data_IF_888328880551
#
_entry.id   IF_888328880551
#
_cell.length_a   1.000
_cell.length_b   1.000
_cell.length_c   1.000
_cell.angle_alpha   90.00
_cell.angle_beta   90.00
_cell.angle_gamma   90.00
#
_symmetry.space_group_name_H-M   'P 1'
#
loop_
_entity.id
_entity.type
_entity.pdbx_description
1 polymer ?
#
# COMPACT_ATOMS: atom_id res chain seq x y z
N UNK A 1 -44.05 -42.17 -1.83
CA UNK A 1 -43.76 -40.56 -2.41
C UNK A 1 -42.77 -40.37 -3.47
N UNK A 2 -42.74 -41.30 -4.07
CA UNK A 2 -41.54 -41.22 -5.48
C UNK A 2 -42.21 -41.46 -6.58
N UNK A 3 -43.27 -41.67 -6.86
CA UNK A 3 -43.81 -41.61 -8.36
C UNK A 3 -44.59 -40.44 -8.73
N UNK A 4 -44.75 -39.60 -7.75
CA UNK A 4 -45.16 -37.90 -8.41
C UNK A 4 -44.44 -37.11 -8.79
N UNK A 5 -42.59 -37.40 -8.00
CA UNK A 5 -41.45 -36.66 -8.65
C UNK A 5 -40.87 -36.81 -9.81
N UNK A 6 -41.24 -38.09 -10.80
CA UNK A 6 -40.60 -38.13 -12.14
C UNK A 6 -41.51 -37.50 -13.02
N UNK A 7 -42.77 -37.64 -12.94
CA UNK A 7 -43.73 -37.44 -14.13
C UNK A 7 -43.89 -36.07 -14.17
N UNK A 8 -43.25 -35.26 -13.85
CA UNK A 8 -43.54 -33.71 -13.64
C UNK A 8 -42.29 -33.00 -14.40
N UNK A 9 -41.34 -34.22 -14.16
CA UNK A 9 -39.82 -33.83 -15.39
C UNK A 9 -39.33 -33.47 -16.34
N UNK A 10 -40.00 -34.50 -17.71
CA UNK A 10 -39.93 -34.01 -18.31
C UNK A 10 -40.68 -33.02 -19.26
N UNK A 11 -41.15 -32.15 -18.39
CA UNK A 11 -42.06 -30.60 -18.18
C UNK A 11 -40.61 -29.58 -18.60
N UNK A 12 -40.27 -29.61 -17.21
CA UNK A 12 -38.66 -28.97 -16.65
C UNK A 12 -38.00 -29.46 -18.10
N UNK A 13 -37.54 -30.12 -17.71
CA UNK A 13 -36.46 -30.47 -18.82
C UNK A 13 -36.76 -30.30 -20.11
N UNK A 14 -37.64 -30.07 -21.16
CA UNK A 14 -38.56 -29.49 -22.11
C UNK A 14 -38.06 -27.56 -21.88
N UNK A 15 -38.78 -27.34 -20.98
CA UNK A 15 -38.34 -25.86 -20.69
C UNK A 15 -36.84 -25.05 -20.75
N UNK A 16 -36.15 -26.09 -19.98
CA UNK A 16 -34.38 -25.83 -19.92
C UNK A 16 -34.32 -25.76 -21.42
N UNK A 17 -33.93 -26.92 -21.99
CA UNK A 17 -34.13 -27.85 -23.56
C UNK A 17 -34.30 -26.29 -24.50
N UNK A 18 -36.03 -25.52 -24.14
CA UNK A 18 -36.06 -24.62 -24.80
C UNK A 18 -35.58 -23.39 -24.73
N UNK A 19 -35.15 -22.85 -23.57
CA UNK A 19 -34.60 -21.71 -22.98
C UNK A 19 -33.24 -21.86 -23.35
N UNK A 20 -32.56 -23.27 -23.64
CA UNK A 20 -30.74 -23.34 -24.08
C UNK A 20 -31.21 -22.97 -25.32
N UNK A 21 -31.89 -23.63 -25.97
CA UNK A 21 -31.39 -22.80 -28.04
C UNK A 21 -32.04 -21.44 -27.50
N UNK A 22 -32.22 -20.80 -27.19
CA UNK A 22 -32.77 -19.36 -27.31
C UNK A 22 -31.41 -18.55 -26.33
N UNK A 23 -30.57 -18.96 -25.61
CA UNK A 23 -29.61 -18.66 -25.10
C UNK A 23 -28.90 -17.58 -25.97
N UNK A 24 -28.22 -17.87 -27.24
CA UNK A 24 -27.64 -16.45 -28.23
C UNK A 24 -28.68 -15.29 -28.10
N UNK A 25 -30.08 -15.49 -28.22
CA UNK A 25 -30.77 -14.36 -28.34
C UNK A 25 -31.12 -13.83 -26.82
N UNK A 26 -31.27 -14.30 -26.06
CA UNK A 26 -31.63 -13.53 -24.73
C UNK A 26 -30.42 -13.38 -23.98
N UNK A 27 -29.28 -13.79 -24.14
CA UNK A 27 -27.64 -13.45 -23.70
C UNK A 27 -27.53 -11.88 -24.17
N UNK A 28 -27.62 -11.47 -25.06
CA UNK A 28 -27.48 -9.88 -25.04
C UNK A 28 -28.21 -8.93 -24.20
N UNK A 29 -29.36 -9.31 -24.21
CA UNK A 29 -30.10 -8.51 -23.46
C UNK A 29 -29.63 -8.41 -21.32
N UNK A 30 -29.70 -9.28 -21.46
CA UNK A 30 -29.36 -10.20 -20.01
C UNK A 30 -27.74 -9.17 -19.69
N UNK A 31 -27.08 -9.61 -20.53
CA UNK A 31 -25.69 -8.27 -20.41
C UNK A 31 -25.63 -6.82 -20.52
N UNK A 32 -26.80 -6.47 -21.39
CA UNK A 32 -27.07 -5.36 -21.09
C UNK A 32 -27.55 -5.08 -19.83
N UNK A 33 -28.19 -5.56 -19.22
CA UNK A 33 -28.65 -5.55 -17.49
C UNK A 33 -27.70 -6.15 -16.37
N UNK A 34 -26.73 -6.91 -16.47
CA UNK A 34 -25.75 -7.02 -16.04
C UNK A 34 -24.61 -5.39 -15.96
N UNK A 35 -24.11 -5.16 -17.36
CA UNK A 35 -23.20 -3.94 -17.51
C UNK A 35 -24.13 -2.79 -16.97
N UNK A 36 -25.50 -2.37 -17.13
CA UNK A 36 -25.86 -1.55 -16.75
C UNK A 36 -25.98 -0.79 -14.76
N UNK A 37 -25.92 -2.31 -14.12
CA UNK A 37 -25.91 -2.59 -12.91
C UNK A 37 -24.26 -2.56 -12.44
N UNK A 38 -23.31 -2.74 -13.30
CA UNK A 38 -21.76 -2.87 -12.74
C UNK A 38 -21.22 -1.78 -13.85
N UNK A 39 -20.31 -0.69 -13.64
CA UNK A 39 -19.78 0.02 -13.70
C UNK A 39 -18.53 -0.31 -14.41
N UNK A 40 -17.98 -0.85 -13.19
CA UNK A 40 -16.51 -1.73 -14.08
C UNK A 40 -16.22 -2.42 -15.09
N UNK A 41 -17.35 -3.26 -16.07
CA UNK A 41 -17.51 -3.94 -17.34
C UNK A 41 -17.72 -3.33 -18.23
N UNK A 42 -17.55 -2.19 -18.13
CA UNK A 42 -17.62 -0.64 -19.39
C UNK A 42 -16.01 -1.24 -19.98
N UNK A 43 -15.00 -1.44 -19.29
CA UNK A 43 -13.78 -1.94 -19.93
C UNK A 43 -13.31 -3.55 -20.50
N UNK A 44 -14.27 -4.40 -20.00
CA UNK A 44 -14.45 -6.20 -20.47
C UNK A 44 -15.30 -6.04 -22.00
N UNK A 45 -14.64 -6.41 -23.49
CA UNK A 45 -14.88 -6.84 -24.01
C UNK A 45 -16.73 -7.39 -24.21
N UNK A 46 -17.35 -6.56 -24.55
CA UNK A 46 -18.93 -7.04 -24.54
C UNK A 46 -19.37 -8.73 -25.12
N UNK A 47 -18.55 -8.63 -26.45
CA UNK A 47 -18.20 -9.99 -26.96
C UNK A 47 -17.80 -10.97 -25.94
N UNK A 48 -16.86 -10.99 -25.25
CA UNK A 48 -16.33 -11.68 -24.23
C UNK A 48 -17.18 -12.09 -22.97
N UNK A 49 -18.12 -10.61 -22.69
CA UNK A 49 -18.90 -11.29 -21.80
C UNK A 49 -19.96 -12.00 -22.04
N UNK A 50 -20.32 -11.49 -23.43
CA UNK A 50 -21.43 -12.90 -23.96
C UNK A 50 -21.37 -13.71 -24.10
N UNK A 51 -20.44 -14.30 -24.73
CA UNK A 51 -19.72 -15.59 -24.58
C UNK A 51 -19.89 -16.11 -23.46
N UNK A 52 -19.12 -15.33 -22.24
CA UNK A 52 -18.95 -16.29 -20.99
C UNK A 52 -20.27 -16.60 -20.28
N UNK A 53 -21.17 -15.49 -20.20
CA UNK A 53 -22.95 -15.27 -19.43
C UNK A 53 -23.23 -16.36 -20.42
N UNK A 54 -23.28 -16.53 -21.64
CA UNK A 54 -23.72 -17.86 -22.54
C UNK A 54 -23.35 -18.98 -22.40
N UNK A 55 -22.15 -19.57 -22.63
CA UNK A 55 -21.65 -20.57 -22.14
C UNK A 55 -22.06 -21.08 -20.55
N UNK A 56 -22.09 -19.53 -19.47
CA UNK A 56 -22.74 -20.42 -18.34
C UNK A 56 -23.44 -20.73 -18.17
N UNK A 57 -25.13 -19.83 -18.77
CA UNK A 57 -26.28 -20.34 -18.51
C UNK A 57 -26.65 -21.96 -19.47
N UNK A 58 -25.97 -22.09 -20.69
CA UNK A 58 -26.22 -23.85 -21.55
C UNK A 58 -25.63 -24.77 -20.54
N UNK A 59 -24.73 -24.21 -19.58
CA UNK A 59 -24.32 -25.44 -18.63
C UNK A 59 -24.97 -25.35 -17.52
N UNK A 60 -25.76 -24.36 -16.94
CA UNK A 60 -26.94 -23.97 -15.88
C UNK A 60 -27.76 -24.93 -16.42
N UNK A 61 -28.53 -24.35 -17.68
CA UNK A 61 -29.77 -25.23 -17.97
C UNK A 61 -29.67 -26.51 -18.41
N UNK A 62 -28.50 -27.41 -18.70
CA UNK A 62 -28.23 -28.57 -18.82
C UNK A 62 -28.33 -29.32 -17.63
N UNK A 63 -27.83 -28.59 -16.96
CA UNK A 63 -27.31 -29.34 -15.27
C UNK A 63 -28.88 -29.44 -14.35
N UNK A 64 -29.49 -28.39 -14.60
CA UNK A 64 -30.85 -28.32 -14.49
C UNK A 64 -31.44 -29.64 -15.03
N UNK A 65 -31.76 -29.83 -16.12
CA UNK A 65 -32.34 -30.59 -17.10
C UNK A 65 -31.85 -32.10 -16.52
N UNK A 66 -30.51 -32.29 -16.35
CA UNK A 66 -29.67 -33.67 -15.96
C UNK A 66 -30.10 -34.10 -14.33
N UNK A 67 -30.82 -33.33 -13.30
CA UNK A 67 -30.69 -32.69 -11.98
C UNK A 67 -29.44 -32.99 -11.48
N UNK A 68 -28.19 -32.24 -12.21
CA UNK A 68 -26.31 -32.17 -11.40
C UNK A 68 -26.11 -31.19 -11.36
N UNK A 69 -25.31 -30.72 -10.66
CA UNK A 69 -24.61 -29.76 -10.10
C UNK A 69 -23.28 -29.53 -11.14
N UNK A 70 -22.77 -28.38 -11.11
CA UNK A 70 -21.93 -27.92 -12.06
C UNK A 70 -20.80 -29.26 -12.05
N UNK A 71 -19.80 -29.42 -13.13
CA UNK A 71 -19.05 -30.48 -13.36
C UNK A 71 -17.59 -29.92 -12.83
N UNK A 72 -16.78 -30.86 -12.82
CA UNK A 72 -15.21 -30.03 -12.36
C UNK A 72 -14.97 -28.98 -13.50
N UNK A 73 -15.23 -29.41 -14.78
CA UNK A 73 -15.21 -29.09 -15.82
C UNK A 73 -15.66 -26.82 -16.12
N UNK A 74 -17.01 -27.26 -15.66
CA UNK A 74 -17.52 -25.91 -15.84
C UNK A 74 -16.81 -25.40 -14.04
N UNK A 75 -16.97 -25.75 -13.45
CA UNK A 75 -15.90 -25.20 -11.94
C UNK A 75 -14.92 -24.23 -12.80
N UNK A 76 -13.78 -25.46 -12.98
CA UNK A 76 -12.41 -24.94 -13.68
C UNK A 76 -12.85 -23.94 -14.56
N UNK A 77 -13.89 -23.64 -15.66
CA UNK A 77 -14.06 -22.80 -16.59
C UNK A 77 -14.55 -21.56 -15.53
N UNK A 78 -14.99 -21.50 -14.86
CA UNK A 78 -15.55 -20.49 -13.35
C UNK A 78 -14.00 -20.00 -13.02
N UNK A 79 -13.54 -20.70 -12.56
CA UNK A 79 -12.49 -20.48 -12.17
C UNK A 79 -10.93 -19.71 -12.82
N UNK A 80 -11.08 -19.71 -14.08
CA UNK A 80 -10.58 -19.62 -15.60
C UNK A 80 -11.25 -17.97 -15.70
N UNK A 81 -12.37 -17.74 -15.72
CA UNK A 81 -13.14 -16.23 -15.54
C UNK A 81 -12.48 -16.06 -14.67
N UNK A 82 -12.20 -16.07 -13.34
CA UNK A 82 -11.99 -15.24 -12.20
C UNK A 82 -10.76 -14.82 -12.50
N UNK A 83 -9.78 -15.59 -12.69
CA UNK A 83 -8.39 -15.39 -13.20
C UNK A 83 -7.95 -14.46 -13.95
N UNK A 84 -9.02 -14.35 -15.22
CA UNK A 84 -9.22 -13.46 -16.24
C UNK A 84 -9.75 -12.13 -15.53
N UNK A 85 -10.63 -11.67 -15.09
CA UNK A 85 -11.41 -10.58 -14.17
C UNK A 85 -10.40 -10.12 -13.16
N UNK A 86 -9.67 -11.07 -12.89
CA UNK A 86 -8.53 -10.44 -11.80
C UNK A 86 -7.47 -9.40 -12.69
N UNK A 87 -6.86 -10.00 -13.35
CA UNK A 87 -5.88 -9.76 -14.31
C UNK A 87 -6.59 -8.07 -15.08
N UNK A 88 -8.20 -8.31 -15.88
CA UNK A 88 -8.35 -7.30 -15.80
C UNK A 88 -8.85 -6.29 -15.13
N UNK A 89 -8.70 -6.31 -14.01
CA UNK A 89 -8.89 -5.43 -12.49
C UNK A 89 -10.64 -4.79 -12.12
N UNK A 90 -11.40 -6.16 -12.73
CA UNK A 90 -12.82 -6.08 -12.59
C UNK A 90 -12.92 -6.41 -11.11
N UNK A 91 -13.50 -5.24 -10.10
CA UNK A 91 -13.31 -5.83 -8.66
C UNK A 91 -14.55 -7.31 -9.06
N UNK A 92 -13.76 -7.88 -7.32
CA UNK A 92 -14.76 -9.35 -6.64
C UNK A 92 -15.91 -9.44 -6.74
N UNK A 93 -16.71 -7.80 -5.99
CA UNK A 93 -17.56 -7.28 -5.47
C UNK A 93 -18.70 -7.27 -6.59
N UNK A 94 -18.37 -6.49 -8.10
CA UNK A 94 -18.52 -6.29 -8.71
C UNK A 94 -18.96 -7.63 -9.71
N UNK A 95 -18.44 -8.83 -9.84
CA UNK A 95 -17.98 -9.79 -10.60
C UNK A 95 -19.16 -10.72 -9.78
N UNK A 96 -19.33 -10.86 -8.36
CA UNK A 96 -20.07 -11.32 -8.01
C UNK A 96 -21.56 -10.34 -8.23
N UNK A 97 -22.06 -9.29 -7.85
CA UNK A 97 -23.13 -8.36 -8.36
C UNK A 97 -23.64 -8.76 -9.98
N UNK A 98 -22.85 -9.47 -11.00
CA UNK A 98 -22.77 -9.51 -11.67
C UNK A 98 -23.48 -10.70 -12.05
N UNK A 99 -22.95 -11.97 -11.26
CA UNK A 99 -23.94 -13.32 -11.54
C UNK A 99 -24.89 -13.14 -11.08
N UNK A 100 -25.37 -12.39 -9.76
CA UNK A 100 -26.59 -12.40 -9.16
C UNK A 100 -27.51 -11.88 -9.97
N UNK A 101 -27.15 -10.64 -10.56
CA UNK A 101 -27.94 -10.08 -11.46
C UNK A 101 -28.15 -11.21 -13.08
N UNK A 102 -26.81 -11.34 -13.65
CA UNK A 102 -27.28 -12.46 -14.85
C UNK A 102 -28.34 -14.08 -14.34
N UNK A 103 -28.18 -14.66 -12.93
CA UNK A 103 -28.80 -15.58 -12.71
C UNK A 103 -30.39 -14.85 -12.67
N UNK A 104 -30.30 -14.30 -11.46
CA UNK A 104 -32.16 -13.43 -11.34
C UNK A 104 -32.94 -13.50 -12.77
N UNK A 105 -31.82 -12.96 -13.87
CA UNK A 105 -32.52 -12.38 -15.02
C UNK A 105 -33.04 -13.81 -15.82
N UNK A 106 -32.22 -14.51 -16.07
CA UNK A 106 -32.43 -16.00 -16.22
C UNK A 106 -33.00 -17.12 -15.78
N UNK A 107 -33.53 -16.54 -14.55
CA UNK A 107 -34.71 -17.12 -13.47
C UNK A 107 -36.02 -16.69 -14.06
N UNK A 108 -35.87 -15.33 -14.43
CA UNK A 108 -37.42 -14.48 -15.01
C UNK A 108 -37.53 -15.13 -16.27
N UNK A 109 -36.60 -15.33 -16.67
CA UNK A 109 -37.04 -15.72 -18.47
C UNK A 109 -37.19 -17.06 -18.33
N UNK A 110 -37.04 -18.08 -17.52
CA UNK A 110 -37.95 -19.33 -17.25
C UNK A 110 -39.44 -18.90 -16.87
N UNK A 111 -39.39 -18.15 -16.11
CA UNK A 111 -40.84 -18.39 -15.03
C UNK A 111 -41.17 -17.63 -16.22
N UNK A 112 -41.22 -16.61 -17.15
CA UNK A 112 -42.14 -15.98 -18.28
C UNK A 112 -42.39 -17.75 -19.03
N UNK A 113 -41.37 -17.96 -19.70
CA UNK A 113 -41.78 -19.35 -20.48
C UNK A 113 -42.59 -20.33 -20.14
N UNK A 114 -42.27 -20.39 -18.48
CA UNK A 114 -43.99 -21.41 -17.74
C UNK A 114 -44.65 -21.14 -17.88
N UNK A 115 -45.18 -19.55 -17.62
CA UNK A 115 -46.41 -18.67 -17.42
C UNK A 115 -46.83 -19.09 -19.12
N UNK A 116 -46.23 -18.61 -20.01
CA UNK A 116 -46.75 -18.77 -21.41
C UNK A 116 -47.19 -20.26 -21.98
N UNK A 117 -46.79 -21.47 -21.32
CA UNK A 117 -47.32 -22.96 -21.57
C UNK A 117 -48.39 -22.85 -21.04
N UNK A 118 -48.20 -23.78 -19.42
CA UNK A 118 -49.32 -23.69 -18.49
C UNK A 118 -48.56 -23.36 -17.06
N UNK A 119 -49.92 -22.68 -16.33
CA UNK A 119 -49.33 -22.14 -15.16
C UNK A 119 -49.07 -23.36 -14.00
N UNK A 120 -49.18 -24.61 -14.32
CA UNK A 120 -48.78 -25.88 -13.71
C UNK A 120 -47.22 -25.83 -13.58
N UNK A 121 -46.48 -25.73 -14.46
CA UNK A 121 -44.83 -25.19 -15.07
C UNK A 121 -44.45 -25.41 -13.81
N UNK A 122 -44.82 -23.91 -13.95
CA UNK A 122 -43.91 -23.37 -12.88
C UNK A 122 -44.15 -23.46 -11.61
N UNK A 123 -44.76 -24.12 -11.21
CA UNK A 123 -44.93 -24.70 -9.91
C UNK A 123 -43.81 -26.07 -9.35
N UNK A 124 -43.60 -26.87 -11.01
CA UNK A 124 -42.47 -27.47 -11.04
C UNK A 124 -41.13 -26.72 -11.23
N UNK A 125 -40.90 -25.64 -11.53
CA UNK A 125 -39.61 -25.04 -11.26
C UNK A 125 -39.11 -24.64 -9.61
N UNK A 126 -40.43 -24.81 -8.84
CA UNK A 126 -39.57 -24.68 -6.95
C UNK A 126 -38.99 -25.78 -7.02
N UNK A 127 -38.79 -26.94 -7.69
CA UNK A 127 -38.57 -28.22 -7.06
C UNK A 127 -37.13 -27.88 -7.91
N UNK A 128 -36.62 -27.34 -8.54
CA UNK A 128 -35.19 -27.17 -9.11
C UNK A 128 -34.47 -25.96 -8.13
N UNK A 129 -35.18 -25.08 -7.64
CA UNK A 129 -34.90 -24.32 -6.89
C UNK A 129 -33.30 -24.20 -6.01
N UNK A 130 -33.30 -25.40 -4.96
CA UNK A 130 -32.24 -25.77 -4.63
C UNK A 130 -31.01 -26.12 -5.06
N UNK A 131 -31.32 -26.66 -6.47
CA UNK A 131 -30.19 -27.11 -7.25
C UNK A 131 -29.55 -25.75 -8.34
N UNK A 132 -30.58 -24.69 -8.44
CA UNK A 132 -30.66 -23.20 -9.16
C UNK A 132 -29.31 -22.43 -8.25
N UNK A 133 -29.73 -22.92 -6.95
CA UNK A 133 -28.60 -22.09 -5.95
C UNK A 133 -27.44 -22.73 -5.47
N UNK A 134 -27.74 -24.11 -5.79
CA UNK A 134 -26.44 -24.90 -5.98
C UNK A 134 -25.39 -24.61 -6.93
N UNK A 135 -25.67 -24.11 -7.91
CA UNK A 135 -25.00 -23.47 -9.69
C UNK A 135 -24.52 -22.27 -8.69
N UNK A 136 -25.53 -21.27 -8.59
CA UNK A 136 -24.90 -20.12 -8.31
C UNK A 136 -24.01 -20.13 -7.10
N UNK A 137 -24.49 -20.98 -5.99
CA UNK A 137 -23.19 -20.83 -5.03
C UNK A 137 -21.91 -21.35 -5.76
N UNK A 138 -22.03 -22.29 -6.15
CA UNK A 138 -20.30 -23.14 -6.90
C UNK A 138 -19.66 -22.20 -8.05
N UNK A 139 -20.36 -22.23 -8.83
CA UNK A 139 -19.77 -21.13 -9.57
C UNK A 139 -18.91 -19.99 -9.73
N UNK A 140 -19.97 -18.85 -8.25
CA UNK A 140 -19.64 -17.51 -7.95
C UNK A 140 -18.52 -17.44 -7.11
N UNK A 141 -18.51 -18.68 -6.17
CA UNK A 141 -17.49 -18.96 -5.34
C UNK A 141 -16.14 -19.53 -6.00
N UNK A 142 -16.58 -20.56 -7.07
CA UNK A 142 -15.31 -21.25 -7.87
C UNK A 142 -14.50 -19.63 -8.07
N UNK A 143 -15.03 -18.32 -9.19
CA UNK A 143 -14.77 -17.62 -9.41
C UNK A 143 -13.94 -16.85 -9.08
N UNK A 144 -14.61 -16.40 -7.46
CA UNK A 144 -14.52 -15.25 -6.55
C UNK A 144 -12.81 -16.24 -6.11
N UNK A 145 -12.69 -17.13 -5.64
CA UNK A 145 -11.94 -17.91 -4.92
C UNK A 145 -10.39 -17.86 -5.75
N UNK A 146 -10.85 -18.04 -7.32
CA UNK A 146 -9.78 -18.31 -8.27
C UNK A 146 -9.00 -16.73 -8.20
N UNK A 147 -9.96 -15.49 -8.09
CA UNK A 147 -9.79 -14.39 -8.31
C UNK A 147 -8.70 -13.46 -7.42
N UNK A 148 -9.24 -13.99 -5.97
CA UNK A 148 -8.47 -14.09 -4.65
C UNK A 148 -7.39 -14.39 -4.71
N UNK A 149 -6.89 -15.81 -5.39
CA UNK A 149 -5.94 -15.97 -5.37
C UNK A 149 -5.20 -15.66 -6.53
N UNK A 150 -5.72 -15.37 -7.35
CA UNK A 150 -4.90 -14.47 -8.33
C UNK A 150 -4.34 -13.42 -8.05
N UNK A 151 -4.85 -11.98 -7.31
CA UNK A 151 -4.42 -11.44 -7.02
C UNK A 151 -3.66 -11.37 -5.74
N UNK A 152 -3.95 -12.47 -5.01
CA UNK A 152 -2.70 -12.77 -3.75
C UNK A 152 -1.25 -13.31 -4.60
N UNK A 153 -1.19 -13.87 -5.30
CA UNK A 153 -0.07 -14.14 -6.68
C UNK A 153 0.69 -12.94 -6.69
N UNK A 154 -0.06 -12.47 -7.40
CA UNK A 154 0.20 -10.64 -8.26
C UNK A 154 0.98 -10.25 -7.36
N UNK A 155 0.23 -10.09 -5.96
CA UNK A 155 0.83 -8.87 -4.72
C UNK A 155 2.26 -9.77 -4.70
N UNK A 156 1.80 -11.35 -4.16
CA UNK A 156 3.29 -11.93 -3.30
C UNK A 156 4.73 -11.73 -4.53
N UNK A 157 4.10 -12.17 -5.64
CA UNK A 157 5.61 -11.37 -6.79
C UNK A 157 5.75 -9.98 -6.73
N UNK A 158 4.96 -9.04 -6.31
CA UNK A 158 5.13 -7.55 -6.68
C UNK A 158 6.39 -7.39 -4.79
N UNK A 159 5.93 -8.23 -3.89
CA UNK A 159 6.69 -7.85 -2.98
C UNK A 159 8.03 -8.27 -2.77
N UNK A 160 7.82 -9.82 -3.41
CA UNK A 160 9.51 -10.60 -3.54
C UNK A 160 10.39 -9.46 -4.71
N UNK A 161 9.59 -8.67 -5.85
CA UNK A 161 10.20 -8.08 -6.43
C UNK A 161 10.63 -6.69 -6.08
N UNK A 162 10.06 -5.98 -5.19
CA UNK A 162 10.11 -4.89 -4.51
C UNK A 162 11.83 -5.35 -3.88
N UNK A 163 11.28 -5.98 -2.58
CA UNK A 163 12.05 -6.47 -1.41
C UNK A 163 13.89 -6.94 -2.35
N UNK A 164 13.55 -7.90 -3.39
CA UNK A 164 14.97 -8.05 -4.30
C UNK A 164 15.71 -6.27 -4.87
N UNK A 165 14.33 -5.96 -5.70
CA UNK A 165 15.24 -4.24 -6.12
C UNK A 165 15.88 -3.60 -4.73
N UNK A 166 15.24 -3.40 -4.09
CA UNK A 166 16.08 -2.71 -2.62
C UNK A 166 17.52 -3.40 -2.40
N UNK A 167 17.34 -4.68 -2.20
CA UNK A 167 17.99 -5.37 -1.55
C UNK A 167 19.69 -5.09 -2.79
N UNK A 168 19.61 -4.77 -4.20
CA UNK A 168 20.47 -4.78 -5.32
C UNK A 168 20.04 -3.14 -4.96
N UNK A 169 19.89 -2.04 -5.01
CA UNK A 169 20.08 -0.99 -4.52
C UNK A 169 20.65 -0.49 -3.13
N UNK A 170 20.87 -1.38 -2.43
CA UNK A 170 21.91 -1.43 -1.26
C UNK A 170 22.99 -2.10 -1.30
N UNK A 171 23.40 -3.08 -1.95
CA UNK A 171 24.63 -3.82 -2.70
C UNK A 171 25.75 -2.74 -3.34
N UNK A 172 25.42 -1.92 -3.85
CA UNK A 172 25.90 -0.74 -4.10
C UNK A 172 27.25 -0.54 -5.09
N UNK A 173 26.58 -1.29 -6.01
CA UNK A 173 27.13 -1.94 -7.23
C UNK A 173 26.84 -1.06 -8.38
N UNK A 174 27.36 -1.02 -9.87
CA UNK A 174 27.17 -0.61 -10.44
C UNK A 174 25.60 -0.58 -11.12
N UNK A 175 24.66 0.10 -11.63
CA UNK A 175 23.37 -0.25 -12.08
C UNK A 175 23.53 -1.60 -12.52
N UNK A 176 23.09 -2.56 -12.40
CA UNK A 176 22.98 -4.09 -13.08
C UNK A 176 21.65 -3.89 -13.55
N UNK A 177 22.19 -4.80 -14.78
CA UNK A 177 21.03 -5.25 -15.78
C UNK A 177 19.85 -5.96 -15.24
N UNK A 178 20.14 -6.10 -13.81
CA UNK A 178 19.51 -6.62 -13.14
C UNK A 178 18.27 -5.11 -12.36
N UNK A 179 19.08 -4.42 -12.02
CA UNK A 179 18.32 -2.84 -11.22
C UNK A 179 17.28 -2.27 -12.20
N UNK A 180 18.00 -2.23 -13.08
CA UNK A 180 16.92 -1.62 -14.34
C UNK A 180 15.95 -2.67 -15.27
N UNK A 181 15.95 -3.79 -15.01
CA UNK A 181 14.55 -4.48 -15.35
C UNK A 181 13.94 -4.72 -14.13
N UNK A 182 14.47 -4.79 -12.87
CA UNK A 182 13.56 -4.85 -11.75
C UNK A 182 12.64 -3.31 -11.43
N UNK A 183 13.52 -2.46 -11.82
CA UNK A 183 13.06 -0.70 -12.10
C UNK A 183 11.72 -0.55 -12.48
N UNK A 184 11.60 -1.30 -14.21
CA UNK A 184 10.52 -1.18 -14.65
C UNK A 184 9.56 -1.88 -15.08
N UNK A 185 9.67 -3.54 -14.56
CA UNK A 185 9.15 -4.03 -13.89
C UNK A 185 8.28 -3.70 -12.57
N UNK A 186 8.43 -2.93 -11.52
CA UNK A 186 8.00 -1.75 -10.77
C UNK A 186 7.66 -0.71 -11.33
N UNK A 187 7.50 -0.60 -12.74
CA UNK A 187 7.31 0.85 -13.53
C UNK A 187 7.93 2.12 -12.53
N UNK A 188 8.64 1.60 -12.37
CA UNK A 188 9.83 3.28 -11.87
C UNK A 188 10.69 3.11 -13.14
N UNK A 189 10.75 4.60 -13.77
CA UNK A 189 11.63 5.04 -14.57
C UNK A 189 13.12 5.02 -14.01
N UNK A 190 14.30 4.32 -14.47
CA UNK A 190 15.43 3.70 -14.38
C UNK A 190 16.03 5.08 -13.67
N UNK A 191 15.60 6.25 -14.54
CA UNK A 191 16.66 7.17 -14.49
C UNK A 191 15.73 8.50 -13.95
N UNK A 192 14.70 8.37 -13.85
CA UNK A 192 13.65 9.25 -13.72
C UNK A 192 14.15 9.69 -11.58
N UNK A 193 13.72 10.86 -10.98
CA UNK A 193 14.00 10.83 -9.52
C UNK A 193 13.10 10.25 -8.58
N UNK A 194 14.01 9.47 -8.03
CA UNK A 194 12.93 8.48 -6.38
C UNK A 194 13.22 9.52 -5.34
N UNK A 195 12.63 9.03 -4.43
CA UNK A 195 12.84 9.38 -3.39
C UNK A 195 11.99 8.75 -1.90
N UNK A 196 12.76 8.38 -1.04
CA UNK A 196 12.27 7.49 -0.23
C UNK A 196 12.22 8.05 1.47
N UNK A 197 10.41 7.18 1.94
CA UNK A 197 10.51 7.59 3.10
C UNK A 197 10.54 6.15 4.18
N UNK A 198 11.26 6.26 5.18
CA UNK A 198 11.29 5.23 6.46
C UNK A 198 10.56 5.43 7.22
N UNK A 199 10.42 4.43 8.11
CA UNK A 199 9.26 4.72 9.24
C UNK A 199 9.77 3.45 10.25
N UNK A 200 9.43 3.49 11.77
CA UNK A 200 9.65 2.27 12.51
C UNK A 200 8.41 0.95 12.48
N UNK A 201 8.59 -0.09 12.66
CA UNK A 201 7.25 -1.10 12.44
C UNK A 201 7.32 -1.03 13.68
N UNK A 202 5.89 -1.41 13.94
CA UNK A 202 5.66 -1.06 16.07
C UNK A 202 6.04 -2.77 15.67
N UNK A 203 5.01 -3.19 17.06
CA UNK A 203 5.78 -4.90 17.19
C UNK A 203 4.76 -5.73 17.44
N UNK A 204 3.76 -5.56 17.14
CA UNK A 204 2.02 -5.95 16.00
C UNK A 204 2.35 -5.04 14.88
N UNK A 205 2.69 -5.75 13.96
CA UNK A 205 2.99 -4.44 12.64
C UNK A 205 1.40 -4.89 11.92
N UNK A 206 0.68 -6.32 11.92
CA UNK A 206 -0.09 -6.94 11.10
C UNK A 206 -1.31 -6.37 9.89
N UNK A 207 -2.37 -5.43 10.95
CA UNK A 207 -3.19 -4.94 10.62
C UNK A 207 -2.87 -3.73 10.37
N UNK A 208 -1.75 -2.56 10.26
CA UNK A 208 -1.78 -1.83 9.98
C UNK A 208 -1.07 -1.39 8.77
N UNK A 209 0.07 -2.67 8.80
CA UNK A 209 1.03 -2.85 7.62
C UNK A 209 -0.08 -3.07 6.24
N UNK A 210 -1.02 -3.96 6.05
CA UNK A 210 -1.29 -4.06 5.19
C UNK A 210 -2.49 -3.15 4.28
N UNK A 211 -2.92 -2.05 5.83
CA UNK A 211 -4.06 -0.97 5.45
C UNK A 211 -2.96 0.03 5.24
N UNK A 212 -1.68 0.19 5.64
CA UNK A 212 -0.31 1.32 4.74
C UNK A 212 -0.67 0.92 3.41
N UNK A 213 -0.24 -0.54 3.02
CA UNK A 213 0.13 -0.92 1.73
C UNK A 213 -1.39 -0.45 0.53
N UNK A 214 -2.19 -0.76 1.61
CA UNK A 214 -3.82 -0.50 0.25
C UNK A 214 -3.79 0.91 0.34
N UNK A 215 -3.38 1.61 1.08
CA UNK A 215 -3.44 3.23 0.74
C UNK A 215 -2.65 3.85 -0.46
N UNK A 216 -1.41 3.21 0.07
CA UNK A 216 -0.28 4.01 -0.84
C UNK A 216 -0.75 3.39 -1.88
N UNK A 217 -0.77 2.52 -2.63
CA UNK A 217 -1.43 2.23 -4.12
C UNK A 217 -2.55 3.12 -4.46
N UNK A 218 -3.39 4.17 -3.91
CA UNK A 218 -4.17 4.48 -4.24
C UNK A 218 -3.68 5.98 -4.07
N UNK A 219 -2.45 6.62 -3.90
CA UNK A 219 -1.71 7.36 -4.24
C UNK A 219 -1.36 7.87 -5.70
N UNK A 220 -1.30 8.90 -5.90
CA UNK A 220 -0.44 9.23 -7.74
C UNK A 220 0.78 8.79 -7.45
N UNK A 221 1.38 8.07 -8.63
CA UNK A 221 2.99 7.96 -8.85
C UNK A 221 2.88 6.80 -8.40
N UNK A 222 4.05 6.23 -8.63
CA UNK A 222 4.94 4.93 -8.76
C UNK A 222 5.37 4.96 -7.44
N UNK A 223 4.84 4.05 -6.10
CA UNK A 223 4.73 3.50 -5.04
C UNK A 223 4.96 2.51 -4.89
N UNK A 224 6.09 1.87 -3.87
CA UNK A 224 6.57 0.82 -3.54
C UNK A 224 6.62 0.48 -2.49
N UNK A 225 6.79 -0.15 -1.19
CA UNK A 225 6.91 -0.53 0.39
C UNK A 225 7.31 -1.51 0.69
N UNK A 226 8.59 -1.89 1.09
CA UNK A 226 8.99 -3.70 1.67
C UNK A 226 9.15 -2.80 3.30
N UNK A 227 9.25 -4.34 3.68
CA UNK A 227 10.22 -4.17 5.30
C UNK A 227 11.40 -5.13 5.35
N UNK A 228 11.80 -4.49 6.19
CA UNK A 228 13.35 -4.88 6.73
C UNK A 228 13.61 -5.01 8.48
N UNK A 229 13.37 -5.85 8.63
CA UNK A 229 13.51 -5.97 10.35
C UNK A 229 12.36 -5.20 10.95
N UNK A 230 13.27 -4.26 11.45
CA UNK A 230 12.09 -3.20 12.26
C UNK A 230 11.78 -1.89 11.73
N UNK A 231 12.14 -1.80 10.42
CA UNK A 231 11.89 -0.67 9.55
C UNK A 231 11.19 -0.92 8.07
N UNK A 232 9.92 0.03 8.07
CA UNK A 232 9.48 -0.07 6.26
C UNK A 232 10.56 1.06 5.58
N UNK A 233 10.24 0.86 4.37
CA UNK A 233 10.83 1.57 3.35
C UNK A 233 9.88 1.61 2.41
N UNK A 234 9.54 2.97 1.64
CA UNK A 234 8.81 3.17 1.07
C UNK A 234 9.22 4.11 -0.43
N UNK A 235 9.42 3.48 -1.50
CA UNK A 235 10.36 4.28 -2.14
C UNK A 235 9.52 4.38 -3.42
N UNK A 236 9.40 5.94 -4.26
CA UNK A 236 8.38 6.65 -4.51
C UNK A 236 9.30 7.76 -5.34
N UNK A 237 8.50 7.68 -6.89
CA UNK A 237 8.50 8.51 -8.32
C UNK A 237 7.16 9.27 -8.21
N UNK A 238 7.26 10.58 -8.84
CA UNK A 238 6.03 11.28 -9.13
C UNK A 238 4.80 11.54 -8.26
N UNK A 239 5.86 11.17 -7.00
CA UNK A 239 4.69 10.74 -5.85
C UNK A 239 4.95 11.99 -5.16
N UNK A 240 3.96 12.91 -4.38
CA UNK A 240 4.52 13.67 -3.03
C UNK A 240 5.21 12.93 -2.05
N UNK A 241 5.90 13.41 -1.33
CA UNK A 241 6.46 12.80 0.01
C UNK A 241 5.50 12.63 1.59
N UNK A 242 4.84 14.35 1.32
CA UNK A 242 3.93 14.65 2.48
C UNK A 242 3.14 13.78 2.45
N UNK A 243 2.33 13.28 1.14
CA UNK A 243 1.00 12.62 1.27
C UNK A 243 1.37 10.80 1.81
N UNK A 244 2.88 10.79 1.22
CA UNK A 244 3.27 8.85 1.73
C UNK A 244 3.54 9.46 3.30
N UNK A 245 3.83 10.23 3.83
CA UNK A 245 4.16 10.30 5.10
C UNK A 245 2.80 10.73 5.73
N UNK A 246 1.96 11.11 5.30
CA UNK A 246 0.29 11.13 5.45
C UNK A 246 -0.06 9.84 5.93
N UNK A 247 0.40 9.06 5.19
CA UNK A 247 -0.52 8.04 4.85
C UNK A 247 0.10 7.07 5.96
N UNK A 248 1.45 6.96 6.00
CA UNK A 248 2.15 6.33 7.07
C UNK A 248 1.95 6.46 8.47
N UNK A 249 1.83 8.19 9.12
CA UNK A 249 1.10 8.47 10.16
C UNK A 249 -0.47 7.72 10.22
N UNK A 250 -1.42 7.92 9.58
CA UNK A 250 -2.79 7.27 9.37
C UNK A 250 -2.84 6.02 9.78
N UNK A 251 -1.94 5.16 9.26
CA UNK A 251 -1.84 3.65 9.45
C UNK A 251 -1.27 3.35 10.53
N UNK A 252 -0.17 3.94 10.95
CA UNK A 252 0.71 3.51 11.91
C UNK A 252 0.79 5.13 13.04
N UNK A 253 0.18 5.65 13.89
CA UNK A 253 -0.46 6.56 14.77
C UNK A 253 0.96 6.71 15.63
N UNK A 254 2.17 7.95 15.47
CA UNK A 254 2.99 7.96 16.54
C UNK A 254 4.44 7.10 16.00
N UNK A 255 4.31 6.82 15.19
CA UNK A 255 5.67 6.16 14.58
C UNK A 255 6.44 7.56 14.00
N UNK A 256 7.86 7.63 14.38
CA UNK A 256 8.73 8.25 13.78
C UNK A 256 9.06 8.44 12.14
N UNK A 257 9.33 9.19 11.54
CA UNK A 257 9.42 9.16 9.57
C UNK A 257 10.48 9.90 9.20
N UNK A 258 11.23 9.35 8.30
CA UNK A 258 12.13 9.87 7.98
C UNK A 258 11.91 9.79 6.53
N UNK A 259 12.18 11.31 5.95
CA UNK A 259 12.12 11.11 4.38
C UNK A 259 13.56 11.82 3.81
N UNK A 260 13.65 10.91 2.28
CA UNK A 260 15.52 11.18 1.86
C UNK A 260 15.02 12.37 0.97
N UNK A 261 16.35 12.86 0.50
CA UNK A 261 15.70 13.74 -0.83
C UNK A 261 15.24 13.32 -1.92
N UNK A 262 14.55 14.31 -3.29
CA UNK A 262 14.31 13.30 -4.26
C UNK A 262 15.86 13.83 -4.88
N UNK A 263 16.32 12.15 -5.79
CA UNK A 263 17.27 12.25 -6.46
C UNK A 263 17.32 11.30 -7.39
N UNK A 264 17.79 11.68 -8.43
CA UNK A 264 17.95 10.86 -9.93
C UNK A 264 18.61 9.97 -9.88
N UNK A 265 17.83 8.68 -10.85
CA UNK A 265 18.54 7.25 -11.14
C UNK A 265 18.41 6.45 -10.12
N UNK A 266 19.04 5.07 -10.54
CA UNK A 266 19.33 3.90 -9.56
C UNK A 266 20.13 4.52 -8.29
N UNK A 267 21.33 5.09 -8.89
CA UNK A 267 22.15 5.34 -7.89
C UNK A 267 22.12 6.41 -6.53
N UNK A 268 20.96 7.62 -6.87
CA UNK A 268 19.76 8.23 -6.49
C UNK A 268 18.84 7.75 -5.87
N UNK A 269 17.86 6.54 -6.25
CA UNK A 269 17.56 5.60 -5.57
C UNK A 269 18.04 5.21 -4.01
N UNK A 270 19.27 4.93 -4.09
CA UNK A 270 19.75 4.08 -3.05
C UNK A 270 19.95 5.06 -1.90
N UNK A 271 20.98 6.42 -2.57
CA UNK A 271 21.11 7.52 -1.89
C UNK A 271 20.30 7.67 -1.02
N UNK A 272 18.83 7.89 -1.67
CA UNK A 272 17.99 8.36 -1.16
C UNK A 272 17.45 7.85 0.42
N UNK A 273 16.86 6.31 0.08
CA UNK A 273 16.81 5.42 1.09
C UNK A 273 17.75 6.07 2.09
N UNK A 274 19.12 5.59 2.00
CA UNK A 274 20.13 6.29 3.13
C UNK A 274 20.21 7.71 3.85
N UNK A 275 19.53 8.42 3.31
CA UNK A 275 19.08 9.89 3.75
C UNK A 275 17.59 9.97 4.18
N UNK A 276 16.64 8.95 4.18
CA UNK A 276 15.49 8.53 4.67
C UNK A 276 16.27 8.42 6.13
N UNK A 277 16.79 6.81 5.74
CA UNK A 277 17.25 6.13 7.25
C UNK A 277 18.20 6.95 8.43
N UNK A 278 18.59 7.71 7.70
CA UNK A 278 19.25 8.61 8.49
C UNK A 278 18.57 9.83 9.18
N UNK A 279 17.64 10.32 8.49
CA UNK A 279 16.16 11.21 9.07
C UNK A 279 15.79 10.64 9.89
N UNK A 280 15.41 9.13 9.37
CA UNK A 280 14.75 8.71 10.91
C UNK A 280 15.29 7.95 11.94
N UNK A 281 16.70 8.06 11.83
CA UNK A 281 17.71 8.21 12.97
C UNK A 281 17.62 9.27 14.21
N UNK A 282 17.33 10.59 13.66
CA UNK A 282 17.11 11.74 14.76
C UNK A 282 15.67 12.18 14.43
N UNK A 283 14.61 11.20 14.31
CA UNK A 283 13.43 11.39 14.48
C UNK A 283 12.90 10.78 15.81
N UNK A 284 11.85 11.96 16.30
CA UNK A 284 11.29 12.02 17.35
C UNK A 284 10.14 10.74 17.11
N UNK A 285 9.35 10.24 17.95
CA UNK A 285 8.09 9.71 17.92
C UNK A 285 6.70 10.46 17.52
N UNK A 286 6.17 9.99 16.27
CA UNK A 286 5.58 10.89 15.45
C UNK A 286 5.87 12.41 14.63
N UNK A 287 6.99 12.47 14.85
CA UNK A 287 7.95 13.29 13.90
C UNK A 287 8.33 12.91 12.60
N UNK A 288 7.93 13.44 11.88
CA UNK A 288 8.21 13.31 10.29
C UNK A 288 9.41 14.17 9.91
N UNK A 289 10.98 13.82 9.82
CA UNK A 289 12.27 14.88 9.52
C UNK A 289 12.02 14.42 8.07
N UNK A 290 12.65 15.99 7.49
CA UNK A 290 13.08 15.41 6.18
C UNK A 290 14.84 15.70 6.08
N UNK A 291 15.43 14.92 5.65
CA UNK A 291 17.12 15.07 5.40
C UNK A 291 17.89 16.34 5.16
N UNK A 292 17.10 16.81 4.19
CA UNK A 292 17.36 18.74 4.02
C UNK A 292 17.69 19.60 4.73
N UNK A 293 16.54 19.00 6.02
CA UNK A 293 16.55 20.35 7.44
C UNK A 293 17.75 19.76 8.33
N UNK A 294 18.01 17.97 8.15
CA UNK A 294 18.93 17.98 9.13
C UNK A 294 19.88 16.98 9.03
N UNK A 295 20.28 17.28 7.53
CA UNK A 295 21.39 16.73 7.12
C UNK A 295 22.41 16.47 7.86
N UNK A 296 22.94 17.94 8.77
CA UNK A 296 24.37 17.69 8.97
C UNK A 296 24.21 16.56 10.36
N UNK A 297 23.22 16.84 11.61
CA UNK A 297 22.76 15.50 12.70
C UNK A 297 22.74 14.34 12.19
N UNK A 298 21.87 14.16 11.24
CA UNK A 298 21.37 12.78 10.18
C UNK A 298 22.26 12.31 10.09
N UNK A 299 23.67 13.08 9.22
CA UNK A 299 25.07 12.21 8.79
C UNK A 299 25.81 11.84 9.76
N UNK A 300 26.26 12.57 10.97
CA UNK A 300 26.78 12.83 12.11
C UNK A 300 26.62 11.21 12.79
N UNK A 301 25.54 11.36 13.51
CA UNK A 301 24.70 10.12 14.41
C UNK A 301 25.16 8.73 14.24
N UNK A 302 25.39 8.07 12.91
CA UNK A 302 25.92 7.14 12.87
C UNK A 302 27.14 6.81 13.64
N UNK A 303 28.29 7.70 13.60
CA UNK A 303 29.74 8.20 13.64
C UNK A 303 29.32 8.55 15.06
N UNK A 304 28.45 8.86 16.19
CA UNK A 304 28.43 9.42 17.19
C UNK A 304 29.76 8.50 17.88
N UNK A 305 30.08 7.27 18.05
CA UNK A 305 31.02 6.64 18.71
C UNK A 305 32.48 7.09 18.33
N UNK A 306 32.56 7.05 17.09
CA UNK A 306 34.07 7.64 16.60
C UNK A 306 33.90 9.09 17.00
N UNK A 307 32.95 9.84 16.95
CA UNK A 307 33.21 11.94 17.37
C UNK A 307 33.20 11.64 18.91
N UNK A 308 32.51 10.65 19.38
CA UNK A 308 32.83 11.47 20.73
C UNK A 308 33.75 11.87 21.63
N UNK A 309 35.06 11.20 21.53
CA UNK A 309 36.40 11.83 21.72
C UNK A 309 36.22 13.24 21.40
N UNK A 310 35.88 14.00 20.88
CA UNK A 310 36.19 15.41 20.26
C UNK A 310 35.00 16.35 20.79
N UNK A 311 34.07 15.46 20.92
CA UNK A 311 32.75 16.09 21.47
C UNK A 311 32.36 16.04 22.87
N UNK A 312 33.05 15.45 23.61
CA UNK A 312 33.04 14.58 25.01
C UNK A 312 32.78 16.02 26.33
N UNK A 313 33.98 17.13 25.72
CA UNK A 313 33.93 18.34 26.69
C UNK A 313 33.06 19.10 26.89
N UNK A 314 32.19 19.20 25.73
CA UNK A 314 31.51 20.10 25.40
C UNK A 314 30.05 19.60 25.91
N UNK A 315 29.90 17.99 25.62
CA UNK A 315 28.68 17.75 26.38
C UNK A 315 28.33 17.54 27.80
N UNK A 316 29.78 16.94 28.43
CA UNK A 316 29.57 17.27 29.28
C UNK A 316 29.17 18.71 30.30
N UNK A 317 29.85 19.64 29.92
CA UNK A 317 29.72 21.14 30.09
C UNK A 317 28.40 22.01 29.91
N UNK A 318 27.22 21.33 28.66
CA UNK A 318 25.87 20.83 28.47
C UNK A 318 25.57 19.83 29.50
N UNK A 319 25.80 19.13 30.31
CA UNK A 319 25.07 18.15 30.86
C UNK A 319 24.59 18.83 32.20
N UNK A 320 26.01 19.67 33.01
CA UNK A 320 26.61 20.45 34.12
C UNK A 320 25.70 21.87 33.88
N UNK A 321 25.83 22.61 32.74
CA UNK A 321 25.59 23.95 32.74
C UNK A 321 24.33 24.03 31.43
N UNK A 322 22.88 22.97 31.60
CA UNK A 322 22.07 23.57 30.65
C UNK A 322 21.88 24.71 29.92
N UNK A 323 21.70 25.66 30.99
CA UNK A 323 21.28 27.35 30.50
C UNK A 323 22.85 28.02 29.43
N UNK A 324 23.97 27.48 29.46
CA UNK A 324 25.20 27.86 28.97
C UNK A 324 24.79 27.11 27.51
N UNK A 325 24.65 26.00 27.61
CA UNK A 325 23.88 25.52 25.93
C UNK A 325 22.87 26.04 25.20
N UNK A 326 22.24 26.60 26.40
CA UNK A 326 20.93 27.28 25.86
C UNK A 326 20.87 28.91 24.98
N UNK A 327 22.27 29.68 25.68
CA UNK A 327 23.04 30.90 25.21
C UNK A 327 23.50 30.40 23.87
N UNK A 328 24.40 29.02 23.80
CA UNK A 328 25.13 29.28 22.39
C UNK A 328 24.18 29.06 21.36
N UNK A 329 23.21 27.64 21.71
CA UNK A 329 22.29 27.67 20.70
C UNK A 329 21.08 29.22 20.45
N UNK A 330 20.70 29.49 21.25
CA UNK A 330 20.03 30.66 20.69
C UNK A 330 20.82 31.99 20.35
N UNK A 331 22.22 31.84 20.77
CA UNK A 331 23.28 32.74 20.11
C UNK A 331 23.28 32.56 18.44
N UNK A 332 23.67 31.48 18.24
CA UNK A 332 23.62 30.83 16.14
C UNK A 332 22.17 31.05 15.58
N UNK A 333 21.35 30.33 16.52
CA UNK A 333 19.33 30.67 16.12
C UNK A 333 19.14 31.47 15.41
N UNK A 334 19.44 32.84 16.22
CA UNK A 334 19.44 34.48 16.53
C UNK A 334 20.48 35.23 15.38
N UNK A 335 21.38 34.72 14.82
CA UNK A 335 22.43 34.81 13.22
C UNK A 335 23.15 35.74 14.48
N UNK A 336 23.82 34.93 15.09
CA UNK A 336 25.12 35.79 16.02
C UNK A 336 24.62 36.75 16.56
N UNK A 337 23.84 37.10 17.06
CA UNK A 337 23.19 38.40 17.33
C UNK A 337 23.27 38.35 19.24
N UNK A 338 24.11 38.63 19.94
CA UNK A 338 24.36 38.75 21.44
C UNK A 338 22.08 39.55 21.79
N UNK A 339 22.09 40.39 21.82
CA UNK A 339 21.30 41.19 21.36
C UNK A 339 19.67 40.61 21.15
N UNK A 340 19.95 39.76 19.76
CA UNK A 340 18.63 39.12 19.46
C UNK A 340 18.76 37.86 20.48
N UNK A 341 19.28 37.50 20.44
CA UNK A 341 19.20 36.09 21.55
C UNK A 341 19.32 35.97 23.10
N UNK A 342 19.47 37.25 23.78
CA UNK A 342 19.31 37.78 24.97
C UNK A 342 17.65 38.22 24.69
N UNK A 343 16.47 38.91 23.98
CA UNK A 343 15.49 38.77 23.57
C UNK A 343 14.85 37.33 23.63
N UNK A 344 15.02 36.62 22.93
CA UNK A 344 14.73 35.14 22.28
C UNK A 344 14.77 34.32 24.10
N UNK A 345 15.84 34.36 24.61
CA UNK A 345 15.97 33.87 26.16
C UNK A 345 15.40 34.64 27.39
N UNK A 346 14.45 35.80 27.22
CA UNK A 346 14.33 36.95 28.23
C UNK A 346 15.81 37.03 28.93
N UNK A 347 16.50 37.19 28.39
CA UNK A 347 17.73 37.49 29.54
C UNK A 347 18.26 39.04 29.27
N UNK A 348 19.10 39.55 30.28
CA UNK A 348 19.84 40.36 29.66
C UNK A 348 20.85 40.18 28.78
N UNK A 349 21.31 41.08 27.54
CA UNK A 349 22.69 40.77 27.12
C UNK A 349 23.81 40.67 27.93
N UNK A 350 24.25 41.17 28.63
CA UNK A 350 25.35 40.76 29.54
C UNK A 350 25.26 39.81 30.08
N UNK A 351 24.16 38.79 30.35
CA UNK A 351 23.88 38.00 30.68
C UNK A 351 24.51 36.48 30.05
N UNK A 352 24.10 36.71 28.51
CA UNK A 352 24.05 35.90 27.68
C UNK A 352 25.64 35.98 26.99
N UNK A 353 25.97 37.10 27.15
CA UNK A 353 27.85 37.66 27.25
C UNK A 353 28.15 36.43 27.94
N UNK A 354 28.11 36.87 29.03
CA UNK A 354 28.60 35.71 30.07
C UNK A 354 28.66 34.21 29.89
N UNK A 355 27.45 33.68 29.36
CA UNK A 355 27.49 32.96 29.35
C UNK A 355 27.99 32.31 28.53
N UNK A 356 28.37 32.73 27.10
CA UNK A 356 29.01 32.41 25.98
C UNK A 356 30.26 32.59 26.76
N UNK A 357 30.94 33.76 27.37
CA UNK A 357 32.45 33.32 28.16
C UNK A 357 32.50 32.48 28.74
N UNK A 358 31.75 31.80 29.70
CA UNK A 358 31.75 30.82 30.50
C UNK A 358 31.78 29.67 29.40
N UNK A 359 30.74 29.32 28.63
CA UNK A 359 31.11 27.64 27.79
C UNK A 359 32.49 27.77 26.82
N UNK A 360 32.97 29.20 26.51
CA UNK A 360 34.54 29.22 26.16
C UNK A 360 35.65 29.09 27.30
N UNK A 361 35.57 29.47 28.01
CA UNK A 361 36.11 28.78 29.59
C UNK A 361 36.18 27.49 29.77
N UNK A 362 35.36 26.87 29.97
CA UNK A 362 35.08 25.35 30.39
C UNK A 362 35.32 24.45 28.94
N UNK A 363 34.91 24.90 28.04
CA UNK A 363 35.05 23.98 26.44
C UNK A 363 36.51 24.44 25.90
N UNK A 364 37.01 25.65 25.95
CA UNK A 364 38.05 25.82 24.94
C UNK A 364 37.67 25.92 23.74
N UNK A 365 36.32 26.28 23.28
CA UNK A 365 35.10 26.87 22.55
C UNK A 365 34.99 28.19 22.02
N UNK A 366 35.16 29.06 21.68
CA UNK A 366 34.35 30.43 21.43
C UNK A 366 33.43 30.29 20.60
N UNK A 367 31.76 30.35 20.99
CA UNK A 367 30.91 30.33 19.87
C UNK A 367 30.68 31.19 18.70
N UNK A 368 31.83 32.70 19.31
CA UNK A 368 31.90 33.85 18.36
C UNK A 368 32.67 33.45 17.19
N UNK A 369 33.46 32.15 17.55
CA UNK A 369 34.93 31.86 16.30
C UNK A 369 34.11 31.05 15.63
N UNK A 370 34.45 30.96 14.37
CA UNK A 370 33.99 29.53 13.47
C UNK A 370 33.88 28.24 13.81
N UNK A 371 35.11 28.33 14.02
CA UNK A 371 35.59 26.55 14.72
C UNK A 371 35.15 26.76 15.89
N UNK A 372 35.07 27.47 16.95
CA UNK A 372 34.59 27.07 18.40
C UNK A 372 32.79 27.16 18.45
N UNK A 373 32.01 27.55 17.46
CA UNK A 373 30.45 27.89 17.14
C UNK A 373 30.17 26.10 16.57
N UNK A 374 31.38 25.45 15.31
CA UNK A 374 30.66 24.65 15.11
C UNK A 374 30.90 23.12 15.32
N UNK A 375 32.13 23.63 16.88
CA UNK A 375 31.99 22.26 17.95
C UNK A 375 30.95 22.44 18.90
N UNK A 376 30.59 23.41 19.21
CA UNK A 376 29.79 23.49 20.19
C UNK A 376 28.14 23.13 19.42
N UNK A 377 27.65 23.83 18.42
CA UNK A 377 26.98 23.28 17.64
C UNK A 377 26.21 21.66 17.33
N UNK A 378 27.43 21.37 16.66
CA UNK A 378 27.55 19.74 16.52
C UNK A 378 27.26 18.84 17.76
N UNK A 379 27.62 18.89 18.66
CA UNK A 379 27.77 18.73 20.12
C UNK A 379 26.71 19.15 20.95
N UNK A 380 25.72 20.18 21.02
CA UNK A 380 24.49 20.38 21.65
C UNK A 380 23.51 19.58 20.79
N UNK A 381 23.66 19.81 19.24
CA UNK A 381 22.65 19.19 18.66
C UNK A 381 22.70 17.53 18.66
N UNK A 382 23.66 16.80 18.31
CA UNK A 382 23.82 15.54 18.87
C UNK A 382 23.49 15.00 20.05
N UNK A 383 23.74 15.45 20.94
CA UNK A 383 23.37 15.66 22.08
C UNK A 383 21.51 15.62 22.50
N UNK A 384 21.16 16.34 21.83
CA UNK A 384 19.55 16.60 21.83
C UNK A 384 18.83 15.04 20.96
N UNK A 385 19.38 14.94 19.64
CA UNK A 385 19.14 13.81 19.12
C UNK A 385 19.74 12.47 19.76
N UNK A 386 20.48 12.31 20.26
CA UNK A 386 20.98 11.17 21.05
C UNK A 386 19.76 10.62 22.47
N UNK A 387 19.25 11.47 22.55
CA UNK A 387 18.30 12.21 23.83
C UNK A 387 17.24 11.73 23.76
N UNK A 388 16.23 12.05 22.39
CA UNK A 388 15.20 11.54 21.94
C UNK A 388 15.13 10.33 21.13
N UNK A 389 16.27 9.74 20.95
CA UNK A 389 16.11 8.39 20.34
C UNK A 389 16.45 7.32 21.01
N UNK A 390 16.66 7.19 22.56
CA UNK A 390 17.06 6.47 23.26
C UNK A 390 15.37 6.57 24.48
N UNK A 391 14.49 7.58 24.23
CA UNK A 391 13.04 8.00 25.02
C UNK A 391 12.33 6.65 23.94
N UNK A 392 12.29 6.63 22.91
CA UNK A 392 11.59 5.69 22.38
C UNK A 392 12.12 3.87 22.36
N UNK A 393 13.22 3.75 22.51
CA UNK A 393 13.85 2.31 22.13
C UNK A 393 13.45 1.23 23.82
#
# INVERSE_FOLDING_TARGET
MGSALDEDWPEVRGLCAEVRRDVPVIVPEIVTHIRAASPDYEHVPRADHEKHVGEQFRGLLDGLAARCPPTAAQTEAARELGRQRARQGVRVEEMIGAYHVGYREMWNVLLARADEREPQIAAHLVRVVDLWWTWIRLISSASADAHAETLRSQHAVQITMTHRFLEILRAGEDPSGEAVHLARALTFDPDGSFQAVCFLLPSRPEDGLDQLRQRLRRLPGTIHSATRGTHGVVLCQAAAADLVTATVHEALPGEAVGIGLPRPGLAGAEASIVDAERALAVAGAGEAVLFGEEWLPATLLPHGPRLAPLLQTGSDVAADHPHLADAVLGYAECGFSITSAAKSLNLHPNSVKYRLDRWTQLTGWDPREVRGLLNSWITLRMRERSRTGRATR
#
